data_IF_153298972987
#
_entry.id   IF_153298972987
#
_cell.length_a   1.000
_cell.length_b   1.000
_cell.length_c   1.000
_cell.angle_alpha   90.00
_cell.angle_beta   90.00
_cell.angle_gamma   90.00
#
_symmetry.space_group_name_H-M   'P 1'
#
loop_
_entity.id
_entity.type
_entity.pdbx_description
1 polymer ?
#
# COMPACT_ATOMS: atom_id res chain seq x y z
N UNK A 1 60.45 -13.90 -25.89
CA UNK A 1 60.36 -14.17 -27.24
C UNK A 1 58.83 -13.76 -27.69
N UNK A 2 58.51 -12.36 -28.43
CA UNK A 2 57.45 -12.16 -29.25
C UNK A 2 56.66 -11.70 -29.02
N UNK A 3 55.99 -10.63 -29.00
CA UNK A 3 54.48 -10.28 -29.09
C UNK A 3 54.43 -10.21 -30.46
N UNK A 4 53.06 -10.49 -31.06
CA UNK A 4 52.77 -8.84 -32.08
C UNK A 4 51.25 -9.21 -32.02
N UNK A 5 50.65 -7.64 -31.00
CA UNK A 5 49.62 -7.37 -31.74
C UNK A 5 49.25 -7.53 -33.39
N UNK A 6 48.24 -7.27 -33.62
CA UNK A 6 47.72 -6.84 -34.78
C UNK A 6 46.36 -5.67 -34.55
N UNK A 7 46.66 -4.49 -34.62
CA UNK A 7 46.12 -2.95 -35.51
C UNK A 7 45.31 -4.01 -36.69
N UNK A 8 43.85 -2.66 -36.76
CA UNK A 8 43.46 -3.13 -37.66
C UNK A 8 41.68 -2.25 -37.19
N UNK A 9 41.52 -0.97 -37.48
CA UNK A 9 39.81 -0.56 -37.90
C UNK A 9 39.72 -0.56 -39.23
N UNK A 10 38.90 -0.45 -39.82
CA UNK A 10 38.32 0.79 -40.45
C UNK A 10 37.00 0.89 -40.24
N UNK A 11 36.70 2.02 -39.57
CA UNK A 11 35.04 2.44 -39.77
C UNK A 11 34.97 2.92 -41.17
N UNK A 12 33.51 2.37 -41.53
CA UNK A 12 32.74 2.86 -42.73
C UNK A 12 31.93 3.77 -42.59
N UNK A 13 31.76 4.98 -42.69
CA UNK A 13 30.55 5.71 -42.62
C UNK A 13 29.87 5.45 -44.06
N UNK A 14 28.56 5.71 -43.39
CA UNK A 14 27.56 5.60 -44.50
C UNK A 14 26.78 6.85 -44.53
N UNK A 15 26.86 7.57 -45.73
CA UNK A 15 26.47 8.52 -46.28
C UNK A 15 24.71 8.68 -45.46
N UNK A 16 24.18 10.12 -45.03
CA UNK A 16 23.01 10.91 -44.87
C UNK A 16 22.37 10.89 -46.59
N UNK A 17 21.26 10.16 -46.78
CA UNK A 17 19.84 10.66 -47.64
C UNK A 17 19.56 11.73 -47.02
N UNK A 18 19.56 12.77 -47.99
CA UNK A 18 18.61 14.19 -47.36
C UNK A 18 17.36 13.80 -48.37
N UNK A 19 16.60 13.14 -48.09
CA UNK A 19 14.97 13.05 -48.83
C UNK A 19 14.26 14.77 -48.60
N UNK A 20 14.36 16.02 -49.29
CA UNK A 20 13.50 16.63 -49.36
C UNK A 20 12.23 16.97 -49.33
N UNK A 21 11.42 18.44 -49.12
CA UNK A 21 10.01 17.73 -48.77
C UNK A 21 8.74 17.86 -49.44
N UNK A 22 7.73 16.89 -49.23
CA UNK A 22 6.72 16.99 -49.76
C UNK A 22 5.77 18.08 -49.28
N UNK A 23 5.11 18.59 -50.09
CA UNK A 23 4.27 19.53 -50.06
C UNK A 23 3.09 19.04 -49.21
N UNK A 24 2.54 19.13 -47.95
CA UNK A 24 1.21 19.04 -47.55
C UNK A 24 0.43 19.91 -47.90
N UNK A 25 -0.75 19.32 -47.97
CA UNK A 25 -2.30 19.94 -48.35
C UNK A 25 -2.85 20.64 -47.32
N UNK A 26 -3.55 21.79 -47.37
CA UNK A 26 -3.92 22.57 -46.00
C UNK A 26 -5.31 21.68 -46.02
N UNK A 27 -5.33 21.08 -44.20
CA UNK A 27 -6.52 20.67 -43.71
C UNK A 27 -7.53 21.63 -43.68
N UNK A 28 -8.60 20.85 -44.11
CA UNK A 28 -10.27 21.49 -44.51
C UNK A 28 -10.57 22.21 -42.81
N UNK A 29 -11.17 23.32 -42.58
CA UNK A 29 -11.34 24.03 -41.38
C UNK A 29 -12.96 23.12 -40.97
N UNK A 30 -13.30 22.69 -39.85
CA UNK A 30 -14.44 22.24 -39.79
C UNK A 30 -16.00 23.84 -39.40
N UNK A 31 -17.09 23.43 -40.16
CA UNK A 31 -17.91 24.93 -40.16
C UNK A 31 -18.08 24.88 -38.83
N UNK A 32 -18.51 26.03 -38.29
CA UNK A 32 -19.08 26.58 -37.49
C UNK A 32 -20.67 26.86 -37.53
N UNK A 33 -21.56 25.63 -36.55
CA UNK A 33 -22.29 25.65 -36.92
C UNK A 33 -23.28 26.05 -35.30
N UNK A 34 -23.21 27.60 -35.49
CA UNK A 34 -24.04 28.40 -34.67
C UNK A 34 -25.75 27.56 -35.05
N UNK A 35 -26.32 27.29 -34.10
CA UNK A 35 -27.85 27.14 -33.23
C UNK A 35 -27.83 27.00 -32.11
N UNK A 36 -28.70 27.64 -31.04
CA UNK A 36 -28.80 27.47 -29.86
C UNK A 36 -30.47 27.07 -29.98
N UNK A 37 -29.93 25.80 -29.51
CA UNK A 37 -31.49 24.90 -29.00
C UNK A 37 -32.24 25.44 -28.16
N UNK A 38 -33.62 25.45 -28.07
CA UNK A 38 -34.42 25.85 -27.05
C UNK A 38 -33.97 25.45 -25.69
N UNK A 39 -34.54 25.98 -24.87
CA UNK A 39 -34.52 25.71 -23.08
C UNK A 39 -35.49 24.88 -23.22
N UNK A 40 -35.11 23.47 -23.11
CA UNK A 40 -36.49 22.51 -22.56
C UNK A 40 -36.10 21.96 -20.66
N UNK A 41 -37.05 22.44 -20.16
CA UNK A 41 -37.26 22.84 -18.57
C UNK A 41 -37.21 21.50 -18.36
N UNK A 42 -36.53 20.65 -17.84
CA UNK A 42 -37.08 19.60 -17.52
C UNK A 42 -36.61 19.58 -15.84
N UNK A 43 -38.01 18.96 -15.09
CA UNK A 43 -38.25 19.48 -13.87
C UNK A 43 -37.57 18.39 -12.92
N UNK A 44 -36.70 18.49 -11.93
CA UNK A 44 -36.59 17.72 -10.61
C UNK A 44 -36.95 16.49 -10.61
N UNK A 45 -36.58 15.45 -11.15
CA UNK A 45 -36.84 14.44 -10.44
C UNK A 45 -36.09 13.25 -9.70
N UNK A 46 -36.29 12.50 -9.07
CA UNK A 46 -35.11 11.63 -8.28
C UNK A 46 -34.53 12.15 -7.83
N UNK A 47 -34.50 12.48 -6.20
CA UNK A 47 -34.04 12.36 -5.11
C UNK A 47 -33.59 10.82 -5.31
N UNK A 48 -32.19 10.58 -5.52
CA UNK A 48 -31.93 9.47 -4.88
C UNK A 48 -31.93 9.07 -3.53
N UNK A 49 -32.48 7.88 -2.99
CA UNK A 49 -32.25 7.57 -1.60
C UNK A 49 -31.24 8.22 -0.64
N UNK A 50 -31.10 8.55 0.02
CA UNK A 50 -29.88 8.68 0.78
C UNK A 50 -29.74 7.74 1.44
N UNK A 51 -28.87 6.58 0.90
CA UNK A 51 -28.41 5.56 1.67
C UNK A 51 -27.92 6.11 2.73
N UNK A 52 -28.68 5.81 4.00
CA UNK A 52 -28.20 6.30 5.56
C UNK A 52 -26.97 5.41 5.47
N UNK A 53 -25.79 5.93 5.75
CA UNK A 53 -24.68 5.25 5.74
C UNK A 53 -25.31 3.81 7.28
N UNK A 54 -25.54 2.88 7.07
CA UNK A 54 -25.61 1.79 7.95
C UNK A 54 -24.53 1.77 8.94
N UNK A 55 -24.55 2.65 10.24
CA UNK A 55 -23.81 2.50 10.84
C UNK A 55 -22.96 1.48 11.10
N UNK A 56 -21.97 1.43 10.54
CA UNK A 56 -20.65 0.23 10.84
C UNK A 56 -20.57 -0.02 12.56
N UNK A 57 -21.62 -1.11 12.68
CA UNK A 57 -21.74 -1.44 13.98
C UNK A 57 -20.06 -2.24 14.54
N UNK A 58 -19.52 -2.31 13.77
CA UNK A 58 -18.30 -2.59 14.10
C UNK A 58 -17.22 -1.41 14.37
N UNK A 59 -17.33 -0.33 14.59
CA UNK A 59 -16.87 0.66 15.13
C UNK A 59 -17.38 1.25 16.62
N UNK A 60 -18.37 0.38 17.22
CA UNK A 60 -18.52 0.73 18.64
C UNK A 60 -17.72 -0.26 19.55
N UNK A 61 -16.88 -0.68 19.13
CA UNK A 61 -16.03 -1.42 20.65
C UNK A 61 -15.29 0.12 21.06
N UNK A 62 -15.18 0.85 21.75
CA UNK A 62 -14.76 1.80 22.56
C UNK A 62 -14.78 1.17 23.91
N UNK A 63 -13.29 -0.41 23.34
CA UNK A 63 -12.95 -0.55 24.50
C UNK A 63 -11.54 0.06 24.67
N UNK A 64 -11.42 0.34 25.89
CA UNK A 64 -10.18 1.31 26.83
C UNK A 64 -8.92 0.32 25.70
N UNK A 65 -8.85 0.05 24.75
CA UNK A 65 -7.93 -1.03 24.02
C UNK A 65 -6.93 -0.11 23.62
N UNK A 66 -5.68 -0.51 24.18
CA UNK A 66 -4.87 0.87 24.30
C UNK A 66 -4.35 0.91 22.24
N UNK A 67 -4.13 -0.26 21.49
CA UNK A 67 -3.95 -0.68 20.33
C UNK A 67 -5.61 -1.40 19.73
N UNK A 68 -5.24 -0.75 18.19
CA UNK A 68 -6.50 -1.31 17.62
C UNK A 68 -6.46 -2.87 17.05
N UNK A 69 -7.47 -3.44 16.20
CA UNK A 69 -6.41 -4.84 15.79
C UNK A 69 -6.23 -4.14 14.11
N UNK A 70 -4.85 -4.46 13.88
CA UNK A 70 -4.09 -4.37 12.95
C UNK A 70 -4.88 -4.68 11.37
N UNK A 71 -6.07 -5.62 11.28
CA UNK A 71 -6.36 -6.29 10.04
C UNK A 71 -7.59 -6.69 10.84
N UNK A 72 -9.29 -6.73 9.96
CA UNK A 72 -9.87 -7.80 10.10
C UNK A 72 -9.81 -9.44 9.92
N UNK A 73 -10.09 -9.98 10.61
CA UNK A 73 -9.55 -11.06 10.50
C UNK A 73 -10.05 -12.15 12.29
N UNK A 74 -9.95 -13.79 11.61
CA UNK A 74 -9.80 -14.30 12.72
C UNK A 74 -8.10 -14.89 13.64
N UNK A 75 -8.36 -14.85 14.62
CA UNK A 75 -6.74 -14.86 15.59
C UNK A 75 -6.95 -16.89 15.11
N UNK A 76 -5.79 -16.65 14.46
CA UNK A 76 -5.53 -18.26 13.96
C UNK A 76 -4.20 -18.96 14.89
N UNK A 77 -3.52 -18.06 15.50
CA UNK A 77 -2.70 -18.52 16.20
C UNK A 77 -2.15 -17.37 17.29
N UNK A 78 -1.98 -17.80 18.00
CA UNK A 78 -2.18 -16.68 19.51
C UNK A 78 -0.63 -17.08 20.35
N UNK A 79 -0.30 -15.99 20.79
CA UNK A 79 0.68 -15.38 21.64
C UNK A 79 1.27 -16.69 22.13
N UNK A 80 2.27 -17.01 22.05
CA UNK A 80 3.32 -18.08 23.04
C UNK A 80 4.60 -18.08 23.35
N UNK A 81 5.46 -17.70 24.41
CA UNK A 81 6.34 -16.89 24.69
C UNK A 81 7.40 -17.76 24.09
N UNK A 82 8.57 -17.95 23.69
CA UNK A 82 9.45 -18.64 22.77
C UNK A 82 8.82 -19.23 21.72
N UNK A 83 7.84 -19.47 21.42
CA UNK A 83 6.92 -20.34 19.96
C UNK A 83 6.61 -19.36 19.16
N UNK A 84 5.86 -18.38 19.34
CA UNK A 84 5.08 -17.24 18.56
C UNK A 84 5.55 -15.91 19.60
N UNK A 85 5.90 -15.01 19.24
CA UNK A 85 6.34 -13.76 19.61
C UNK A 85 5.28 -12.62 19.24
N UNK A 86 4.11 -13.03 18.55
CA UNK A 86 2.73 -12.10 18.47
C UNK A 86 1.73 -13.42 18.09
N UNK A 87 0.76 -12.84 17.30
CA UNK A 87 -0.74 -13.40 16.95
C UNK A 87 -0.45 -13.23 15.49
N UNK A 88 -1.22 -14.65 14.74
CA UNK A 88 -1.30 -14.39 13.95
C UNK A 88 -2.95 -14.64 13.30
N UNK A 89 -3.38 -13.87 12.67
CA UNK A 89 -4.44 -12.62 11.93
C UNK A 89 -4.91 -13.32 10.26
N UNK A 90 -5.57 -14.24 10.42
CA UNK A 90 -5.96 -14.68 8.78
C UNK A 90 -7.17 -13.57 8.52
N UNK A 91 -6.41 -13.18 7.24
CA UNK A 91 -6.91 -12.33 6.48
C UNK A 91 -7.06 -12.53 5.11
N UNK A 92 -8.13 -12.01 4.21
CA UNK A 92 -7.94 -12.25 2.68
C UNK A 92 -7.17 -11.24 2.20
N UNK A 93 -6.03 -11.76 1.23
CA UNK A 93 -4.84 -10.96 0.63
C UNK A 93 -5.80 -9.54 -0.08
N UNK A 94 -4.80 -8.91 -0.22
CA UNK A 94 -5.24 -7.57 -0.23
C UNK A 94 -5.62 -6.63 0.95
N UNK A 95 -6.14 -7.40 1.80
CA UNK A 95 -6.69 -6.73 3.01
C UNK A 95 -6.03 -5.79 3.69
N UNK A 96 -6.91 -4.20 3.92
CA UNK A 96 -5.51 -3.23 4.40
C UNK A 96 -5.54 -3.56 5.79
N UNK A 97 -4.15 -3.69 5.97
CA UNK A 97 -3.70 -3.38 7.23
C UNK A 97 -3.60 -1.94 7.82
N UNK A 98 -3.40 -2.04 8.84
CA UNK A 98 -3.53 -0.64 9.47
C UNK A 98 -2.31 -0.56 10.93
N UNK A 99 -2.62 0.99 11.24
CA UNK A 99 -1.88 0.72 12.45
C UNK A 99 -2.63 0.42 13.88
N UNK A 100 -2.27 0.00 14.47
CA UNK A 100 -3.28 -0.12 15.81
C UNK A 100 -2.80 0.97 16.77
N UNK A 101 -1.75 1.11 16.55
CA UNK A 101 -2.19 3.17 17.23
C UNK A 101 -1.24 4.12 16.54
N UNK A 102 -1.22 5.26 17.20
CA UNK A 102 -0.46 6.36 16.60
C UNK A 102 1.43 6.03 16.76
N UNK A 103 2.05 6.54 16.51
CA UNK A 103 3.73 6.16 16.21
C UNK A 103 4.26 6.60 14.96
N UNK A 104 5.55 6.49 15.13
CA UNK A 104 6.63 6.50 13.81
C UNK A 104 7.12 5.44 13.58
N UNK A 105 7.03 5.39 11.92
CA UNK A 105 7.41 3.80 11.29
C UNK A 105 9.34 4.14 11.87
N UNK A 106 9.37 2.68 12.76
CA UNK A 106 11.45 2.89 13.25
C UNK A 106 12.01 2.33 12.47
N UNK A 107 11.20 1.60 11.51
CA UNK A 107 11.99 0.56 10.38
C UNK A 107 11.21 -0.08 9.50
N UNK A 108 11.62 -0.04 8.37
CA UNK A 108 10.53 -0.96 7.07
C UNK A 108 11.76 -1.95 6.66
N UNK A 109 12.02 -3.79 6.97
CA UNK A 109 12.63 -4.42 6.67
C UNK A 109 12.27 -5.33 5.78
N UNK A 110 13.02 -6.27 5.75
CA UNK A 110 12.56 -7.55 5.23
C UNK A 110 12.84 -9.07 5.43
N UNK A 111 11.99 -9.87 5.78
CA UNK A 111 11.91 -11.27 6.27
C UNK A 111 13.16 -11.74 5.66
N UNK A 112 13.92 -13.36 5.48
CA UNK A 112 14.82 -14.13 5.19
C UNK A 112 14.04 -14.46 3.44
N UNK A 113 12.89 -14.24 3.44
CA UNK A 113 11.73 -14.54 2.02
C UNK A 113 11.76 -13.28 1.38
N UNK A 114 12.31 -12.00 1.49
CA UNK A 114 11.90 -11.01 1.22
C UNK A 114 10.70 -10.19 1.50
N UNK A 115 10.03 -11.10 2.31
CA UNK A 115 8.54 -10.11 2.56
C UNK A 115 8.90 -9.17 3.38
N UNK A 116 8.06 -8.11 3.53
CA UNK A 116 8.42 -6.75 4.26
C UNK A 116 8.08 -6.91 5.33
N UNK A 117 8.40 -6.31 6.16
CA UNK A 117 8.16 -6.06 7.97
C UNK A 117 8.07 -4.92 8.36
N UNK A 118 6.92 -3.92 8.89
CA UNK A 118 6.89 -2.57 9.39
C UNK A 118 7.36 -2.70 11.06
N UNK A 119 8.14 -1.90 11.61
CA UNK A 119 8.17 -2.21 12.91
C UNK A 119 8.13 -0.39 12.92
N UNK A 120 7.08 -0.01 14.09
CA UNK A 120 6.28 0.96 14.65
C UNK A 120 6.38 1.60 15.97
N UNK A 121 7.07 2.82 15.94
CA UNK A 121 7.36 2.95 17.42
C UNK A 121 5.97 3.99 18.18
N UNK A 122 5.70 3.60 19.56
CA UNK A 122 4.56 4.67 20.06
C UNK A 122 5.57 5.18 21.49
N UNK A 123 4.81 6.07 21.40
CA UNK A 123 4.90 6.99 22.76
C UNK A 123 5.47 6.76 23.74
N UNK A 124 4.96 5.56 24.35
CA UNK A 124 5.24 4.45 25.56
C UNK A 124 6.28 3.44 25.77
N UNK A 125 6.83 3.46 24.42
CA UNK A 125 7.95 2.97 24.22
C UNK A 125 8.05 1.75 24.09
N UNK A 126 6.67 1.43 23.63
CA UNK A 126 6.21 -0.02 22.98
C UNK A 126 6.12 0.47 21.62
N UNK A 127 6.66 -0.84 20.81
CA UNK A 127 6.75 -1.70 19.42
C UNK A 127 6.03 -2.42 19.13
N UNK A 128 5.11 -2.21 17.43
CA UNK A 128 4.37 -2.91 17.33
C UNK A 128 4.96 -3.81 15.94
N UNK A 129 4.93 -4.28 15.57
CA UNK A 129 5.66 -5.15 14.05
C UNK A 129 4.45 -6.24 13.36
N UNK A 130 4.66 -5.63 12.16
CA UNK A 130 3.49 -6.27 10.90
C UNK A 130 4.09 -7.07 9.75
N UNK A 131 4.09 -8.35 9.91
CA UNK A 131 4.15 -8.79 8.80
C UNK A 131 3.70 -9.49 8.38
N UNK A 132 4.25 -10.64 7.21
CA UNK A 132 3.12 -10.97 6.33
C UNK A 132 2.34 -9.79 5.45
N UNK A 133 2.67 -8.66 5.19
CA UNK A 133 2.11 -7.72 4.43
C UNK A 133 2.98 -7.51 3.07
N UNK A 134 2.30 -6.48 2.45
CA UNK A 134 2.75 -6.26 1.04
C UNK A 134 1.92 -4.50 0.58
N UNK A 135 2.77 -4.16 -0.52
CA UNK A 135 1.96 -3.36 -0.99
C UNK A 135 2.17 -1.43 0.21
N UNK A 136 3.33 -1.89 0.95
CA UNK A 136 3.43 -0.60 1.72
C UNK A 136 3.10 0.57 0.93
N UNK A 137 2.51 1.56 2.19
CA UNK A 137 1.88 2.29 2.20
C UNK A 137 2.94 3.74 2.81
N UNK A 138 3.60 3.50 3.73
CA UNK A 138 4.72 4.35 4.84
C UNK A 138 6.16 3.53 4.78
N UNK A 139 6.94 4.85 4.79
CA UNK A 139 8.32 4.35 4.72
C UNK A 139 9.01 4.55 6.28
N UNK A 140 10.28 4.48 6.47
CA UNK A 140 11.04 4.66 7.50
C UNK A 140 11.12 6.12 8.27
N UNK A 141 10.92 6.74 9.07
CA UNK A 141 10.42 7.72 9.67
C UNK A 141 8.95 8.42 9.53
N UNK A 142 8.23 8.16 9.20
CA UNK A 142 6.85 8.32 8.54
C UNK A 142 6.22 8.21 10.18
N UNK A 143 5.24 9.29 10.14
CA UNK A 143 4.31 9.27 11.57
C UNK A 143 2.86 8.47 10.93
N UNK A 144 2.51 7.81 11.73
CA UNK A 144 1.22 7.54 11.27
C UNK A 144 0.02 7.38 12.63
N UNK A 145 -1.01 7.43 12.38
CA UNK A 145 -2.36 7.50 13.28
C UNK A 145 -2.57 6.06 13.25
N UNK A 146 -3.31 5.98 14.58
CA UNK A 146 -4.18 4.81 14.97
C UNK A 146 -5.36 4.59 14.05
N UNK A 147 -5.58 3.00 12.96
CA UNK A 147 -6.45 2.61 12.42
C UNK A 147 -6.02 3.31 10.66
N UNK A 148 -5.08 4.09 10.75
CA UNK A 148 -4.31 4.27 9.20
C UNK A 148 -3.93 3.63 8.46
N UNK A 149 -4.26 2.98 7.80
CA UNK A 149 -3.79 1.60 6.27
C UNK A 149 -2.13 1.95 5.87
N UNK A 150 -1.42 1.50 6.61
CA UNK A 150 -0.05 1.34 5.99
C UNK A 150 0.39 0.15 5.13
N UNK A 151 -0.59 -0.83 5.33
CA UNK A 151 -0.02 -1.95 3.51
C UNK A 151 -0.97 -2.74 3.14
N UNK A 152 -1.11 -3.90 2.74
CA UNK A 152 -2.45 -4.82 2.76
C UNK A 152 -1.58 -6.21 2.94
N UNK A 153 -2.52 -7.18 2.86
CA UNK A 153 -2.27 -8.53 3.09
C UNK A 153 -1.35 -9.29 2.00
N UNK A 154 0.08 -9.63 2.16
CA UNK A 154 0.05 -10.17 1.26
C UNK A 154 -0.65 -11.64 0.61
N UNK A 155 -0.62 -11.56 -0.86
CA UNK A 155 -1.17 -12.90 -1.44
C UNK A 155 -0.29 -14.18 -1.17
N UNK A 156 -0.65 -14.60 -0.72
CA UNK A 156 -0.16 -15.97 -0.45
C UNK A 156 -1.64 -17.03 -0.59
N UNK A 157 -1.16 -18.57 -0.16
CA UNK A 157 -1.98 -19.70 -0.17
C UNK A 157 -2.62 -19.85 1.61
N UNK A 158 -1.99 -19.26 2.23
CA UNK A 158 -2.61 -18.59 3.76
C UNK A 158 -1.99 -17.43 4.02
N UNK A 159 -3.02 -16.37 3.45
CA UNK A 159 -2.76 -15.43 3.73
C UNK A 159 -3.00 -14.92 5.26
N UNK A 160 -2.05 -14.62 5.78
CA UNK A 160 -2.53 -14.03 7.40
C UNK A 160 -1.21 -12.92 7.67
N UNK A 161 -1.96 -11.95 8.69
CA UNK A 161 -0.71 -10.82 9.05
C UNK A 161 -0.58 -11.52 10.57
N UNK A 162 1.44 -11.39 10.48
CA UNK A 162 1.72 -11.64 12.06
C UNK A 162 2.09 -10.47 12.62
N UNK A 163 1.14 -10.36 13.84
CA UNK A 163 1.37 -8.85 14.34
C UNK A 163 1.65 -8.98 16.13
N UNK A 164 3.06 -8.04 16.26
CA UNK A 164 3.74 -8.33 17.53
C UNK A 164 3.48 -7.28 17.89
N UNK A 165 3.79 -7.34 19.51
CA UNK A 165 3.76 -5.88 20.46
C UNK A 165 5.18 -6.81 20.86
N UNK A 166 5.83 -5.33 21.27
CA UNK A 166 7.23 -5.54 21.92
C UNK A 166 7.33 -4.68 23.16
N UNK A 167 8.24 -4.65 23.79
CA UNK A 167 9.01 -3.52 24.67
C UNK A 167 10.08 -3.85 24.99
N UNK A 168 10.93 -2.88 24.69
CA UNK A 168 12.53 -3.06 23.51
C UNK A 168 12.36 -4.55 23.00
N UNK A 169 13.76 -5.33 23.43
CA UNK A 169 13.72 -6.95 23.04
C UNK A 169 12.77 -7.68 23.18
N UNK A 170 12.06 -7.57 24.16
CA UNK A 170 10.94 -8.91 24.85
C UNK A 170 9.41 -8.68 24.31
N UNK A 171 8.92 -9.56 23.80
CA UNK A 171 7.49 -9.67 22.88
C UNK A 171 6.66 -9.87 23.84
N UNK A 172 5.70 -9.07 24.10
CA UNK A 172 4.24 -9.04 24.33
C UNK A 172 3.30 -9.95 24.24
N UNK A 173 2.39 -10.39 24.76
CA UNK A 173 1.40 -10.98 24.27
C UNK A 173 0.25 -10.02 23.72
N UNK A 174 -0.30 -9.62 22.58
CA UNK A 174 -1.13 -8.82 21.85
C UNK A 174 -2.18 -8.76 22.41
N UNK A 175 -2.76 -9.50 22.60
CA UNK A 175 -4.47 -9.84 22.91
C UNK A 175 -4.90 -8.33 24.12
N UNK A 176 -4.27 -8.19 25.18
CA UNK A 176 -4.69 -7.56 26.22
C UNK A 176 -4.60 -6.01 25.72
N UNK A 177 -3.80 -6.11 24.84
CA UNK A 177 -3.63 -4.58 24.15
C UNK A 177 -4.79 -4.44 22.77
N UNK A 178 -5.40 -5.31 22.00
CA UNK A 178 -5.80 -5.24 20.96
C UNK A 178 -7.69 -5.37 21.22
N UNK A 179 -7.97 -5.74 22.76
CA UNK A 179 -9.14 -6.05 22.90
C UNK A 179 -9.97 -4.55 22.82
#
# INVERSE_FOLDING_TARGET
MMIPTPTGAPVEEVAAVETAPGNGSPTPTPPSAKEPLPDEKVAPASEKPKEKPVADMASQRTTDAKFAMPVSGKIIRSYAKGKNDGIDIAAAPGTAVKSAAEGTVAAVTKDTTGTPIIVIRHSDGLLTVYAGVDGLKVAKGDTVKKGQTIAAVRKSDTAFVHFEVRKGVDSLDPLPYVQ
#
